data_IF_235021760851
#
_entry.id   IF_235021760851
#
_cell.length_a   1.000
_cell.length_b   1.000
_cell.length_c   1.000
_cell.angle_alpha   90.00
_cell.angle_beta   90.00
_cell.angle_gamma   90.00
#
_symmetry.space_group_name_H-M   'P 1'
#
loop_
_entity.id
_entity.type
_entity.pdbx_description
1 polymer ?
#
# COMPACT_ATOMS: atom_id res chain seq x y z
N UNK A 1 2.51 23.72 -13.49
CA UNK A 1 2.01 23.03 -12.83
C UNK A 1 1.87 21.17 -12.98
N UNK A 2 2.91 20.66 -12.25
CA UNK A 2 3.20 19.51 -11.88
C UNK A 2 2.02 18.75 -11.57
N UNK A 3 1.47 17.80 -12.14
CA UNK A 3 0.01 17.57 -11.56
C UNK A 3 0.36 16.13 -10.62
N UNK A 4 0.58 16.62 -9.28
CA UNK A 4 0.91 15.92 -7.79
C UNK A 4 0.58 14.36 -8.17
N UNK A 5 1.61 13.89 -8.80
CA UNK A 5 1.64 12.31 -9.14
C UNK A 5 1.03 11.35 -7.77
N UNK A 6 -0.52 11.46 -7.32
CA UNK A 6 -0.49 10.59 -6.79
C UNK A 6 -0.08 9.20 -5.96
N UNK A 7 0.37 9.12 -5.00
CA UNK A 7 1.23 7.75 -4.59
C UNK A 7 0.36 6.94 -4.48
N UNK A 8 1.22 5.82 -6.06
CA UNK A 8 0.59 4.42 -5.50
C UNK A 8 1.12 3.37 -5.20
N UNK A 9 1.01 2.22 -5.10
CA UNK A 9 1.97 0.86 -4.44
C UNK A 9 3.37 0.76 -4.75
N UNK A 10 3.42 0.95 -6.22
CA UNK A 10 5.34 1.09 -6.95
C UNK A 10 6.10 2.06 -6.68
N UNK A 11 4.74 3.09 -6.61
CA UNK A 11 5.89 4.57 -5.69
C UNK A 11 5.89 4.62 -3.97
N UNK A 12 5.15 4.01 -3.48
CA UNK A 12 5.66 3.41 -2.03
C UNK A 12 6.68 2.44 -1.93
N UNK A 13 6.73 1.40 -2.61
CA UNK A 13 7.91 0.49 -2.87
C UNK A 13 9.68 1.09 -2.69
N UNK A 14 9.37 2.55 -3.55
CA UNK A 14 10.35 3.04 -3.54
C UNK A 14 10.87 3.90 -2.35
N UNK A 15 10.04 4.18 -1.30
CA UNK A 15 10.01 4.82 -0.12
C UNK A 15 11.57 4.08 0.39
N UNK A 16 12.23 4.25 1.17
CA UNK A 16 13.43 4.43 2.16
C UNK A 16 13.41 3.48 3.37
N UNK A 17 12.27 3.24 3.62
CA UNK A 17 11.99 2.21 4.82
C UNK A 17 11.49 1.17 4.54
N UNK A 18 10.42 1.01 3.11
CA UNK A 18 9.61 -0.33 2.76
C UNK A 18 10.84 -0.66 1.55
N UNK A 19 11.18 -0.10 0.99
CA UNK A 19 12.68 -0.96 -0.21
C UNK A 19 13.62 -1.39 0.83
N UNK A 20 14.30 -1.11 1.74
CA UNK A 20 14.74 -1.77 2.80
C UNK A 20 14.51 -3.49 2.69
N UNK A 21 12.75 -3.66 3.61
CA UNK A 21 12.41 -4.92 3.55
C UNK A 21 12.40 -5.68 2.68
N UNK A 22 12.72 -5.03 1.06
CA UNK A 22 12.80 -6.08 0.11
C UNK A 22 11.60 -6.34 -0.47
N UNK A 23 10.10 -5.82 -0.37
CA UNK A 23 8.67 -6.23 -0.65
C UNK A 23 8.50 -6.43 -2.27
N UNK A 24 7.90 -7.77 -2.24
CA UNK A 24 8.01 -8.34 -3.51
C UNK A 24 5.69 -8.33 -3.57
N UNK A 25 5.51 -7.64 -4.72
CA UNK A 25 3.68 -8.17 -5.41
C UNK A 25 4.17 -9.47 -5.45
N UNK A 26 3.00 -10.09 -4.65
CA UNK A 26 2.47 -11.13 -4.52
C UNK A 26 1.35 -11.50 -5.79
N UNK A 27 0.70 -10.52 -5.75
CA UNK A 27 -0.86 -10.47 -6.35
C UNK A 27 -1.50 -8.88 -6.66
N UNK A 28 -2.68 -8.93 -7.00
CA UNK A 28 -2.90 -7.52 -7.71
C UNK A 28 -2.29 -6.48 -8.60
N UNK A 29 -1.34 -7.30 -9.19
CA UNK A 29 -0.84 -6.69 -10.21
C UNK A 29 -1.81 -5.22 -11.34
N UNK A 30 -2.93 -6.00 -11.61
CA UNK A 30 -3.74 -4.69 -12.33
C UNK A 30 -4.07 -3.61 -11.99
N UNK A 31 -3.79 -3.73 -10.47
CA UNK A 31 -4.37 -2.78 -9.29
C UNK A 31 -3.14 -1.95 -8.26
N UNK A 32 -2.41 -2.21 -9.28
CA UNK A 32 -1.01 -1.54 -8.37
C UNK A 32 -0.87 -0.21 -8.79
N UNK A 33 -1.19 0.55 -9.42
CA UNK A 33 -1.33 1.77 -10.26
C UNK A 33 -2.55 2.89 -9.43
N UNK A 34 -3.15 2.37 -8.73
CA UNK A 34 -4.58 2.62 -7.85
C UNK A 34 -4.00 4.12 -7.33
N UNK A 35 -4.21 5.01 -6.65
CA UNK A 35 -3.90 6.27 -6.08
C UNK A 35 -4.07 5.41 -4.48
N UNK A 36 -3.28 5.72 -3.78
CA UNK A 36 -2.91 5.07 -2.28
C UNK A 36 -3.48 6.80 -1.86
N UNK A 37 -4.45 6.57 -0.64
CA UNK A 37 -4.74 7.97 0.20
C UNK A 37 -4.53 7.76 1.33
N UNK A 38 -4.39 6.61 2.34
CA UNK A 38 -4.00 6.68 3.68
C UNK A 38 -2.88 5.43 3.79
N UNK A 39 -1.93 5.68 4.92
CA UNK A 39 -1.61 4.24 5.45
C UNK A 39 -1.87 4.21 6.92
N UNK A 40 -1.65 3.11 7.36
CA UNK A 40 -2.07 2.72 8.62
C UNK A 40 -1.14 1.08 9.10
N UNK A 41 -0.97 1.32 10.46
CA UNK A 41 -0.90 -0.10 11.09
C UNK A 41 -1.84 -0.67 11.41
N UNK A 42 -2.13 -2.10 11.69
CA UNK A 42 -3.30 -2.77 12.07
C UNK A 42 -3.09 -4.21 12.22
N UNK A 43 -3.62 -4.78 13.46
CA UNK A 43 -3.71 -5.99 14.08
C UNK A 43 -5.21 -7.09 13.66
N UNK A 44 -6.28 -6.14 13.47
CA UNK A 44 -7.31 -6.83 13.00
C UNK A 44 -6.95 -8.09 11.91
N UNK A 45 -7.31 -8.93 12.40
CA UNK A 45 -7.35 -10.32 11.19
C UNK A 45 -8.31 -10.27 10.03
N UNK A 46 -9.76 -9.69 10.41
CA UNK A 46 -10.45 -9.42 9.63
C UNK A 46 -10.88 -7.81 9.27
N UNK A 47 -9.48 -7.30 8.80
CA UNK A 47 -9.75 -5.94 8.27
C UNK A 47 -10.61 -5.41 7.06
N UNK A 48 -10.46 -6.60 6.51
CA UNK A 48 -11.55 -6.18 5.18
C UNK A 48 -12.62 -5.52 5.18
N UNK A 49 -13.43 -6.11 5.90
CA UNK A 49 -15.15 -4.84 5.85
C UNK A 49 -15.03 -3.80 6.23
N UNK A 50 -13.61 -3.14 7.01
CA UNK A 50 -13.54 -1.69 7.39
C UNK A 50 -13.13 -1.07 5.91
N UNK A 51 -12.33 -1.49 4.81
CA UNK A 51 -11.71 -0.84 3.69
C UNK A 51 -12.85 -0.37 2.74
N UNK A 52 -12.22 0.94 2.73
CA UNK A 52 -13.00 1.89 1.35
C UNK A 52 -12.69 2.17 -0.07
N UNK A 53 -11.53 1.39 -0.31
CA UNK A 53 -10.56 1.59 -0.61
C UNK A 53 -9.20 2.45 -1.05
N UNK A 54 -7.89 2.56 -1.79
CA UNK A 54 -6.75 3.19 -1.17
C UNK A 54 -6.54 3.08 -0.06
N UNK A 55 -6.31 2.56 0.74
CA UNK A 55 -5.61 2.37 1.92
C UNK A 55 -4.71 1.52 1.47
N UNK A 56 -3.27 1.59 1.83
CA UNK A 56 -2.33 0.51 2.24
C UNK A 56 -2.40 0.48 3.95
N UNK A 57 -1.83 -0.67 4.21
CA UNK A 57 -2.35 -1.19 5.06
C UNK A 57 -0.95 -2.01 5.66
N UNK A 58 -0.24 -1.96 6.94
CA UNK A 58 0.77 -2.83 7.13
C UNK A 58 0.45 -3.58 8.08
N UNK A 59 0.37 -4.90 7.93
CA UNK A 59 0.58 -5.67 9.19
C UNK A 59 1.32 -6.94 9.34
N UNK A 60 1.29 -7.52 10.28
CA UNK A 60 2.39 -8.71 10.96
C UNK A 60 1.51 -9.81 9.89
N UNK A 61 2.44 -10.70 9.85
CA UNK A 61 2.36 -11.49 9.08
C UNK A 61 2.22 -12.99 10.28
N UNK A 62 1.14 -13.88 10.26
CA UNK A 62 0.66 -14.50 10.65
C UNK A 62 1.26 -16.52 9.89
#
# INVERSE_FOLDING_TARGET
>A
MDKMSRMNVLDAFDDVYLSAARPELVAGRRSSTRSLRWVHASEQLDIAPLLRGGELILMEGV
#
